data_IF_974605575468
#
_entry.id   IF_974605575468
#
_cell.length_a   1.000
_cell.length_b   1.000
_cell.length_c   1.000
_cell.angle_alpha   90.00
_cell.angle_beta   90.00
_cell.angle_gamma   90.00
#
_symmetry.space_group_name_H-M   'P 1'
#
loop_
_entity.id
_entity.type
_entity.pdbx_description
1 polymer ?
#
# COMPACT_ATOMS: atom_id res chain seq x y z
N UNK A 1 -17.19 -16.47 10.26
CA UNK A 1 -16.55 -15.45 9.53
C UNK A 1 -15.56 -15.05 10.15
N UNK A 2 -15.11 -15.05 11.73
CA UNK A 2 -13.88 -15.06 12.08
C UNK A 2 -12.59 -16.62 11.82
N UNK A 3 -13.17 -17.15 11.59
CA UNK A 3 -12.26 -18.42 10.90
C UNK A 3 -12.30 -18.39 9.92
N UNK A 4 -13.09 -17.88 8.45
CA UNK A 4 -12.64 -17.89 7.56
C UNK A 4 -11.46 -16.61 6.92
N UNK A 5 -11.61 -15.49 7.88
CA UNK A 5 -10.37 -14.45 8.12
C UNK A 5 -9.29 -14.88 8.46
N UNK A 6 -9.45 -15.71 9.95
CA UNK A 6 -8.39 -15.90 9.74
C UNK A 6 -7.35 -17.10 8.80
N UNK A 7 -8.02 -18.05 7.80
CA UNK A 7 -7.92 -18.46 6.85
C UNK A 7 -7.38 -17.91 6.08
N UNK A 8 -8.02 -16.83 5.62
CA UNK A 8 -7.46 -16.12 4.64
C UNK A 8 -6.35 -14.85 4.91
N UNK A 9 -6.29 -14.68 5.86
CA UNK A 9 -4.77 -14.47 6.22
C UNK A 9 -3.92 -15.46 6.06
N UNK A 10 -3.97 -16.67 7.09
CA UNK A 10 -3.15 -17.78 6.98
C UNK A 10 -2.96 -18.39 5.19
N UNK A 11 -3.56 -18.00 4.67
CA UNK A 11 -3.62 -18.77 3.09
C UNK A 11 -2.40 -17.37 2.34
N UNK A 12 -2.95 -16.12 2.80
CA UNK A 12 -2.17 -14.82 2.00
C UNK A 12 -0.95 -15.10 2.62
N UNK A 13 -0.76 -15.53 4.08
CA UNK A 13 1.18 -15.22 4.17
C UNK A 13 1.35 -16.72 3.58
N UNK A 14 1.01 -18.00 3.00
CA UNK A 14 1.51 -19.33 2.49
C UNK A 14 1.52 -18.89 0.86
N UNK A 15 0.91 -18.33 0.47
CA UNK A 15 0.99 -17.82 -1.12
C UNK A 15 1.92 -17.06 -0.99
N UNK A 16 2.17 -16.04 -0.31
CA UNK A 16 3.32 -14.86 -0.55
C UNK A 16 5.05 -15.76 0.16
N UNK A 17 4.49 -16.43 1.07
CA UNK A 17 5.79 -16.82 1.73
C UNK A 17 6.17 -18.78 1.31
N UNK A 18 5.48 -19.59 0.60
CA UNK A 18 5.84 -20.69 0.73
C UNK A 18 6.62 -21.55 -0.65
N UNK A 19 6.59 -20.70 -1.70
CA UNK A 19 7.43 -21.08 -3.22
C UNK A 19 8.87 -21.09 -3.06
N UNK A 20 9.23 -20.35 -2.12
CA UNK A 20 10.64 -20.02 -1.90
C UNK A 20 11.41 -20.79 -0.08
N UNK A 21 12.60 -20.67 -0.16
CA UNK A 21 12.76 -20.84 0.97
C UNK A 21 13.10 -19.76 1.75
N UNK A 22 13.16 -19.69 3.42
CA UNK A 22 12.47 -18.85 4.28
C UNK A 22 13.67 -17.42 3.99
N UNK A 23 14.84 -17.29 3.65
CA UNK A 23 16.01 -16.48 3.67
C UNK A 23 15.64 -15.88 2.63
N UNK A 24 15.03 -16.55 0.96
CA UNK A 24 15.06 -15.87 -0.09
C UNK A 24 13.86 -15.18 -0.25
N UNK A 25 12.38 -15.38 0.77
CA UNK A 25 11.79 -15.11 0.84
C UNK A 25 11.68 -13.93 1.51
N UNK A 26 12.66 -13.84 2.62
CA UNK A 26 12.79 -12.69 3.44
C UNK A 26 13.93 -11.64 2.79
N UNK A 27 14.98 -12.04 2.32
CA UNK A 27 15.93 -11.54 1.34
C UNK A 27 14.97 -10.50 0.18
N UNK A 28 13.92 -11.13 -0.44
CA UNK A 28 13.15 -10.79 -1.59
C UNK A 28 12.31 -9.65 -1.33
N UNK A 29 11.93 -9.73 0.26
CA UNK A 29 10.35 -9.17 0.61
C UNK A 29 11.42 -7.78 0.89
N UNK A 30 12.48 -7.35 1.18
CA UNK A 30 13.01 -6.62 2.09
C UNK A 30 13.99 -5.49 0.58
N UNK A 31 14.64 -6.84 -0.12
CA UNK A 31 15.01 -5.84 -1.28
C UNK A 31 15.02 -4.99 -2.32
N UNK A 32 13.55 -5.57 -2.38
CA UNK A 32 12.53 -4.43 -3.40
C UNK A 32 12.23 -2.83 -2.28
N UNK A 33 11.82 -3.12 -1.73
CA UNK A 33 11.29 -1.70 -0.54
C UNK A 33 12.92 -1.19 -0.50
N UNK A 34 13.81 -1.63 -0.26
CA UNK A 34 15.26 -0.75 -0.23
C UNK A 34 15.75 -0.32 -1.25
N UNK A 35 15.61 -0.77 -2.44
CA UNK A 35 16.52 -0.21 -3.87
C UNK A 35 15.34 0.96 -4.01
N UNK A 36 14.04 1.10 -3.62
CA UNK A 36 13.21 2.14 -4.21
C UNK A 36 13.88 3.51 -2.91
N UNK A 37 13.91 3.11 -2.07
CA UNK A 37 14.41 3.84 -0.73
C UNK A 37 15.46 4.52 -1.14
N UNK A 38 16.59 3.70 -1.30
CA UNK A 38 18.29 3.97 -2.15
C UNK A 38 17.99 4.78 -3.18
N UNK A 39 17.29 4.46 -4.60
CA UNK A 39 17.11 5.44 -5.76
C UNK A 39 16.62 6.90 -5.49
N UNK A 40 15.46 6.85 -4.49
CA UNK A 40 14.90 8.34 -3.88
C UNK A 40 16.21 9.01 -3.78
N UNK A 41 16.57 8.12 -2.38
CA UNK A 41 18.14 9.17 -1.49
C UNK A 41 19.20 9.41 -1.94
N UNK A 42 19.87 8.79 -3.14
CA UNK A 42 20.71 9.03 -4.39
C UNK A 42 19.96 9.87 -5.23
N UNK A 43 18.93 9.99 -5.77
CA UNK A 43 18.44 11.21 -6.53
C UNK A 43 18.67 12.49 -6.06
N UNK A 44 18.23 12.30 -4.50
CA UNK A 44 18.09 13.53 -3.48
C UNK A 44 19.61 13.85 -3.52
N UNK A 45 20.39 13.27 -3.28
CA UNK A 45 22.11 13.46 -3.10
C UNK A 45 22.62 14.26 -4.55
N UNK A 46 22.39 13.83 -5.36
CA UNK A 46 22.94 13.89 -6.67
C UNK A 46 21.89 15.27 -7.21
N UNK A 47 21.35 15.49 -6.78
CA UNK A 47 20.15 16.71 -6.93
C UNK A 47 20.60 17.71 -6.18
N UNK A 48 21.02 17.32 -5.16
CA UNK A 48 21.12 18.50 -3.49
C UNK A 48 22.85 19.12 -4.49
N UNK A 49 23.73 17.85 -4.40
CA UNK A 49 25.39 18.53 -5.00
C UNK A 49 25.14 19.22 -6.18
N UNK A 50 24.06 18.90 -7.27
CA UNK A 50 24.39 19.38 -8.40
C UNK A 50 23.27 21.13 -7.93
N UNK A 51 22.58 21.17 -7.50
CA UNK A 51 22.14 22.77 -6.71
C UNK A 51 22.61 23.13 -6.12
N UNK A 52 24.00 22.76 -5.23
CA UNK A 52 24.92 23.13 -4.30
C UNK A 52 24.34 23.73 -2.91
N UNK A 53 22.80 23.16 -2.57
CA UNK A 53 22.12 23.20 -1.95
C UNK A 53 21.59 21.69 -0.97
N UNK A 54 21.86 21.65 0.26
CA UNK A 54 21.55 20.68 0.68
C UNK A 54 20.46 20.96 1.92
N UNK A 55 18.94 20.43 1.25
CA UNK A 55 18.19 20.76 2.00
C UNK A 55 17.51 19.58 3.03
N UNK A 56 17.77 19.13 4.34
CA UNK A 56 17.81 18.36 5.33
C UNK A 56 16.04 18.17 5.43
N UNK A 57 15.37 18.95 5.40
CA UNK A 57 13.76 19.10 5.35
C UNK A 57 12.80 18.16 4.51
N UNK A 58 13.69 18.88 3.20
CA UNK A 58 13.17 18.05 1.76
C UNK A 58 13.42 16.59 1.74
N UNK A 59 14.71 16.15 2.23
CA UNK A 59 15.49 14.26 2.78
C UNK A 59 14.65 14.29 3.27
N UNK A 60 13.97 15.09 4.73
CA UNK A 60 13.15 14.21 5.33
C UNK A 60 11.75 13.74 4.89
N UNK A 61 11.29 14.63 4.31
CA UNK A 61 10.30 14.43 3.30
C UNK A 61 10.25 13.70 2.24
N UNK A 62 10.93 13.13 1.76
CA UNK A 62 11.01 12.10 0.28
C UNK A 62 11.42 11.01 1.10
N UNK A 63 12.22 10.69 1.85
CA UNK A 63 13.01 9.80 2.91
C UNK A 63 11.71 9.03 3.07
N UNK A 64 10.99 9.39 3.55
CA UNK A 64 9.91 9.29 4.50
C UNK A 64 8.54 8.76 3.75
N UNK A 65 8.45 9.96 2.58
CA UNK A 65 7.59 9.25 1.59
C UNK A 65 7.78 7.87 0.92
N UNK A 66 8.66 8.22 0.30
CA UNK A 66 9.06 6.45 0.08
C UNK A 66 9.27 5.38 0.89
N UNK A 67 9.11 5.39 2.09
CA UNK A 67 9.46 4.38 2.81
C UNK A 67 7.48 3.78 3.38
N UNK A 68 7.21 5.10 3.60
CA UNK A 68 5.64 4.70 4.18
C UNK A 68 4.80 4.56 2.88
N UNK A 69 4.87 4.79 1.88
CA UNK A 69 4.49 4.77 0.36
C UNK A 69 4.70 3.07 0.01
N UNK A 70 5.45 2.28 0.86
CA UNK A 70 5.52 0.71 0.92
C UNK A 70 4.23 0.11 1.04
N UNK A 71 3.58 0.62 1.99
CA UNK A 71 2.09 0.22 2.68
C UNK A 71 1.05 0.32 1.58
N UNK A 72 0.69 1.49 0.50
CA UNK A 72 -0.29 1.70 -0.71
C UNK A 72 0.37 0.95 -1.42
N UNK A 73 1.42 0.65 -2.01
CA UNK A 73 2.17 -0.27 -2.99
C UNK A 73 1.84 -1.52 -2.63
N UNK A 74 2.09 -2.19 -1.74
CA UNK A 74 2.31 -3.68 -1.43
C UNK A 74 0.89 -4.08 -1.43
N UNK A 75 0.30 -3.43 -0.81
CA UNK A 75 -1.41 -3.89 -0.88
C UNK A 75 -2.34 -3.28 -1.82
N UNK A 76 -1.48 -2.70 -3.03
CA UNK A 76 -2.43 -2.68 -4.26
C UNK A 76 -2.28 -3.47 -4.94
N UNK A 77 -0.77 -4.20 -4.93
CA UNK A 77 -0.25 -5.18 -5.72
C UNK A 77 -0.62 -6.35 -5.25
N UNK A 78 -0.70 -7.07 -4.01
CA UNK A 78 -0.83 -7.65 -3.66
C UNK A 78 -2.19 -7.98 -3.40
N UNK A 79 -3.24 -7.72 -3.42
CA UNK A 79 -4.64 -7.24 -3.77
C UNK A 79 -5.08 -7.40 -4.79
N UNK A 80 -4.76 -6.77 -5.77
CA UNK A 80 -4.73 -6.66 -7.25
C UNK A 80 -4.50 -7.24 -8.49
N UNK A 81 -3.29 -8.87 -7.18
CA UNK A 81 -3.32 -9.92 -8.04
C UNK A 81 -4.35 -10.90 -7.53
N UNK A 82 -4.88 -10.61 -6.66
CA UNK A 82 -5.71 -11.94 -5.31
C UNK A 82 -6.52 -12.78 -6.70
N UNK A 83 -7.71 -12.29 -7.26
CA UNK A 83 -8.45 -12.53 -8.03
C UNK A 83 -7.98 -13.65 -9.01
N UNK A 84 -7.06 -12.83 -9.71
CA UNK A 84 -6.09 -13.84 -11.15
C UNK A 84 -5.16 -14.84 -10.11
N UNK A 85 -4.52 -14.52 -9.48
CA UNK A 85 -3.59 -15.57 -8.82
C UNK A 85 -4.69 -17.07 -8.16
N UNK A 86 -5.62 -16.54 -7.70
CA UNK A 86 -6.71 -17.59 -7.04
C UNK A 86 -7.37 -18.10 -7.85
N UNK A 87 -8.05 -17.80 -9.60
CA UNK A 87 -8.66 -18.26 -10.15
C UNK A 87 -7.58 -18.72 -11.38
N UNK A 88 -6.51 -18.56 -12.01
CA UNK A 88 -5.89 -19.01 -13.12
C UNK A 88 -4.40 -19.91 -12.27
N UNK A 89 -3.54 -19.34 -11.55
CA UNK A 89 -2.84 -19.97 -10.91
C UNK A 89 -3.11 -20.69 -9.86
N UNK A 90 -4.47 -20.98 -8.63
CA UNK A 90 -3.94 -21.82 -7.87
C UNK A 90 -5.60 -22.68 -7.72
N UNK A 91 -6.38 -22.38 -8.78
CA UNK A 91 -7.59 -22.47 -9.17
C UNK A 91 -8.55 -22.97 -7.61
N UNK A 92 -8.82 -22.06 -6.52
CA UNK A 92 -9.11 -21.91 -5.28
C UNK A 92 -10.21 -20.77 -5.36
N UNK A 93 -10.40 -20.14 -6.67
CA UNK A 93 -11.30 -18.94 -6.65
C UNK A 93 -13.10 -19.98 -6.68
N UNK A 94 -12.93 -20.96 -7.44
CA UNK A 94 -14.56 -21.55 -7.31
C UNK A 94 -14.86 -21.92 -6.14
N UNK A 95 -13.78 -22.37 -5.31
CA UNK A 95 -14.28 -23.28 -4.01
C UNK A 95 -14.52 -22.19 -3.01
N UNK A 96 -14.00 -21.31 -3.27
CA UNK A 96 -13.99 -19.95 -2.20
C UNK A 96 -15.90 -19.56 -2.25
N UNK A 97 -16.26 -19.43 -3.72
CA UNK A 97 -17.45 -19.09 -4.37
C UNK A 97 -18.61 -20.15 -3.99
N UNK A 98 -18.10 -21.47 -3.82
CA UNK A 98 -19.20 -22.40 -3.66
C UNK A 98 -19.51 -22.50 -1.91
N UNK A 99 -18.48 -21.91 -1.22
CA UNK A 99 -18.19 -21.99 0.72
C UNK A 99 -19.38 -21.31 0.95
N UNK A 100 -20.06 -21.82 1.78
CA UNK A 100 -21.25 -21.17 2.67
C UNK A 100 -21.13 -20.15 2.90
N UNK A 101 -20.06 -19.32 3.65
CA UNK A 101 -19.91 -18.20 3.60
C UNK A 101 -19.39 -17.01 2.94
N UNK A 102 -19.57 -15.56 3.23
CA UNK A 102 -19.58 -14.43 1.99
C UNK A 102 -17.83 -14.85 1.40
N UNK A 103 -17.30 -14.43 0.72
CA UNK A 103 -16.12 -14.35 -0.10
C UNK A 103 -15.30 -12.88 0.94
N UNK A 104 -15.97 -12.02 0.99
CA UNK A 104 -15.82 -10.78 1.93
C UNK A 104 -14.40 -11.00 3.06
N UNK A 105 -14.92 -12.00 3.98
CA UNK A 105 -13.71 -12.25 5.04
C UNK A 105 -12.40 -12.79 4.36
N UNK A 106 -12.61 -13.62 3.75
CA UNK A 106 -11.34 -14.27 2.49
C UNK A 106 -10.48 -12.88 2.32
N UNK A 107 -10.69 -12.19 1.60
CA UNK A 107 -10.63 -11.01 0.86
C UNK A 107 -9.56 -9.92 2.25
N UNK A 108 -10.51 -9.67 3.20
CA UNK A 108 -10.04 -9.24 4.44
C UNK A 108 -8.92 -9.97 4.87
N UNK A 109 -9.06 -11.25 5.33
CA UNK A 109 -7.75 -11.97 5.32
C UNK A 109 -6.68 -11.88 4.71
N UNK A 110 -6.47 -11.78 3.68
CA UNK A 110 -5.58 -11.44 2.54
C UNK A 110 -4.87 -10.42 2.74
N UNK A 111 -6.11 -9.09 2.73
CA UNK A 111 -5.78 -7.77 3.37
C UNK A 111 -4.36 -7.95 4.78
N UNK A 112 -4.75 -8.48 5.70
CA UNK A 112 -3.99 -8.75 6.95
C UNK A 112 -2.95 -9.20 6.40
N UNK A 113 -2.56 -10.26 5.54
CA UNK A 113 -1.45 -10.71 5.07
C UNK A 113 -0.64 -9.66 4.54
N UNK A 114 -1.17 -9.17 3.54
CA UNK A 114 -0.35 -7.96 3.14
C UNK A 114 0.02 -7.08 3.90
N UNK A 115 -0.58 -6.57 4.61
CA UNK A 115 -0.61 -5.36 5.55
C UNK A 115 0.68 -5.92 6.55
N UNK A 116 0.87 -7.03 7.28
CA UNK A 116 2.22 -7.92 7.68
C UNK A 116 3.48 -7.52 7.15
N UNK A 117 3.31 -7.91 5.77
CA UNK A 117 4.24 -7.68 4.58
C UNK A 117 4.85 -6.68 4.53
N UNK A 118 3.64 -5.58 4.34
CA UNK A 118 4.38 -4.19 4.19
C UNK A 118 4.92 -3.36 5.73
N UNK A 119 4.19 -4.20 6.80
CA UNK A 119 5.11 -3.63 8.33
C UNK A 119 6.58 -4.21 8.26
N UNK A 120 6.91 -5.64 7.67
CA UNK A 120 8.36 -6.03 7.87
C UNK A 120 9.11 -5.10 7.30
N UNK A 121 8.58 -4.66 5.70
CA UNK A 121 9.21 -4.22 4.60
C UNK A 121 9.83 -2.94 5.18
N UNK A 122 8.62 -2.37 5.93
CA UNK A 122 8.94 -0.89 6.32
C UNK A 122 9.21 -0.36 7.33
N UNK A 123 9.82 -1.51 8.12
CA UNK A 123 10.53 -1.65 9.24
C UNK A 123 12.32 -1.80 9.16
N UNK A 124 12.03 -2.75 8.21
CA UNK A 124 13.62 -2.91 7.73
C UNK A 124 14.39 -1.71 6.40
N UNK A 125 13.10 -1.64 5.52
CA UNK A 125 13.55 0.17 5.14
C UNK A 125 13.66 0.64 5.66
N UNK A 126 13.06 1.53 7.13
CA UNK A 126 13.29 2.37 7.67
C UNK A 126 15.19 2.12 8.51
N UNK A 127 14.84 1.15 9.15
CA UNK A 127 15.96 0.65 9.54
C UNK A 127 17.34 0.57 8.93
N UNK A 128 16.91 -0.06 7.94
CA UNK A 128 18.26 0.10 7.08
C UNK A 128 18.78 1.60 6.65
N UNK A 129 17.72 1.95 6.01
CA UNK A 129 17.97 3.67 5.07
C UNK A 129 18.62 4.64 6.05
N UNK A 130 18.10 4.63 6.96
CA UNK A 130 18.77 5.71 8.59
C UNK A 130 19.73 5.44 8.63
N UNK A 131 20.27 4.17 8.84
CA UNK A 131 21.67 3.29 8.87
C UNK A 131 22.45 4.10 7.79
N UNK A 132 21.93 3.67 6.56
CA UNK A 132 23.05 3.80 5.77
C UNK A 132 22.97 5.16 5.58
N UNK A 133 21.63 6.01 5.05
CA UNK A 133 22.37 7.60 5.08
C UNK A 133 22.63 8.71 6.40
N UNK A 134 22.11 8.12 7.30
CA UNK A 134 23.25 8.65 8.69
C UNK A 134 25.07 8.20 8.82
N UNK A 135 24.79 6.98 8.56
CA UNK A 135 26.68 6.56 8.53
C UNK A 135 27.27 7.55 7.56
N UNK A 136 27.30 6.98 5.95
CA UNK A 136 27.76 7.59 4.66
C UNK A 136 27.51 8.87 4.60
N UNK A 137 26.61 9.41 4.22
CA UNK A 137 25.92 10.34 4.03
C UNK A 137 25.79 11.90 4.80
N UNK A 138 26.03 11.32 5.98
CA UNK A 138 25.73 12.12 6.92
C UNK A 138 24.68 12.78 7.36
N UNK A 139 23.04 12.21 6.68
CA UNK A 139 21.60 12.55 6.76
C UNK A 139 21.01 11.91 7.32
N UNK A 140 21.11 12.66 8.90
CA UNK A 140 20.23 11.91 10.13
C UNK A 140 18.76 13.02 9.65
N UNK A 141 18.07 11.97 10.02
CA UNK A 141 16.43 12.43 9.50
C UNK A 141 16.08 13.28 10.51
N UNK A 142 17.07 13.66 11.66
CA UNK A 142 16.91 14.20 13.47
C UNK A 142 15.99 13.99 13.94
N UNK A 143 15.23 12.30 14.07
CA UNK A 143 14.18 11.79 14.09
C UNK A 143 14.63 11.69 15.89
N UNK A 144 13.76 12.94 17.04
CA UNK A 144 14.51 12.24 18.20
C UNK A 144 12.74 11.11 18.52
N UNK A 145 13.57 10.29 19.09
CA UNK A 145 12.64 8.91 19.28
C UNK A 145 11.35 9.63 20.46
N UNK A 146 12.30 10.27 21.43
CA UNK A 146 11.56 10.49 22.62
C UNK A 146 9.88 11.30 22.16
N UNK A 147 10.09 12.14 21.37
CA UNK A 147 9.62 13.04 20.78
C UNK A 147 8.54 12.88 19.39
N UNK A 148 8.28 11.11 18.70
CA UNK A 148 7.27 10.74 18.36
C UNK A 148 6.59 10.52 18.58
N UNK A 149 5.06 11.09 18.03
CA UNK A 149 3.74 10.72 18.51
C UNK A 149 3.50 9.32 17.94
N UNK A 150 3.78 8.24 18.74
CA UNK A 150 3.55 6.65 18.59
C UNK A 150 2.36 6.83 18.41
N UNK A 151 1.34 7.10 19.76
CA UNK A 151 0.12 6.74 19.51
C UNK A 151 -0.58 7.33 17.62
N UNK A 152 -0.12 8.44 17.79
CA UNK A 152 -0.92 8.90 16.09
C UNK A 152 -0.02 8.21 15.06
N UNK A 153 1.07 7.66 15.09
CA UNK A 153 1.56 6.28 14.04
C UNK A 153 0.77 5.63 13.93
N UNK A 154 0.40 4.88 15.16
CA UNK A 154 -0.35 3.51 15.51
C UNK A 154 -1.99 3.60 14.61
N UNK A 155 -2.51 4.82 14.89
CA UNK A 155 -3.86 5.03 14.45
C UNK A 155 -3.84 5.08 13.02
N UNK A 156 -2.66 5.92 12.63
CA UNK A 156 -2.54 6.11 10.79
C UNK A 156 -2.15 4.97 10.41
N UNK A 157 -1.37 4.30 10.62
CA UNK A 157 -1.31 2.53 9.94
C UNK A 157 -2.53 1.95 10.32
N UNK A 158 -3.33 1.83 11.10
CA UNK A 158 -4.16 1.08 11.69
C UNK A 158 -5.53 1.74 10.64
N UNK A 159 -5.59 3.04 10.47
CA UNK A 159 -6.42 3.59 9.42
C UNK A 159 -5.84 3.27 7.93
N UNK A 160 -4.45 3.40 7.41
CA UNK A 160 -3.94 2.87 6.31
C UNK A 160 -4.42 1.37 5.78
N UNK A 161 -4.11 0.45 6.62
CA UNK A 161 -4.47 -0.51 6.60
C UNK A 161 -5.68 -0.90 6.08
N UNK A 162 -7.04 -0.30 6.45
CA UNK A 162 -8.34 -0.27 6.59
C UNK A 162 -8.52 0.71 4.81
N UNK A 163 -7.87 1.87 4.68
CA UNK A 163 -7.94 2.21 3.25
C UNK A 163 -7.61 1.81 2.29
N UNK A 164 -6.24 1.14 2.43
CA UNK A 164 -5.84 0.42 1.05
C UNK A 164 -6.26 -0.86 1.30
N UNK A 165 -6.95 -1.71 2.34
CA UNK A 165 -8.01 -2.82 2.22
C UNK A 165 -9.24 -2.57 1.46
N UNK A 166 -9.45 -1.43 1.48
CA UNK A 166 -10.61 -0.57 0.39
C UNK A 166 -9.92 -0.60 -0.90
N UNK A 167 -9.17 0.08 -0.80
CA UNK A 167 -8.58 0.10 -2.36
C UNK A 167 -8.42 -1.00 -3.07
N UNK A 168 -7.38 -2.50 -2.11
CA UNK A 168 -7.74 -3.28 -3.13
C UNK A 168 -8.94 -4.47 -3.18
N UNK A 169 -10.05 -4.09 -2.55
CA UNK A 169 -11.26 -4.80 -2.93
C UNK A 169 -11.78 -3.96 -3.94
N UNK A 170 -11.51 -2.87 -4.05
CA UNK A 170 -11.87 -2.45 -5.68
C UNK A 170 -11.00 -2.69 -6.60
N UNK A 171 -9.69 -2.78 -6.71
CA UNK A 171 -8.99 -3.52 -7.44
C UNK A 171 -9.59 -4.71 -7.42
N UNK A 172 -9.64 -5.54 -6.83
CA UNK A 172 -10.55 -7.50 -6.72
C UNK A 172 -11.70 -7.23 -7.54
N UNK A 173 -12.87 -5.78 -7.08
CA UNK A 173 -14.09 -6.08 -8.18
C UNK A 173 -13.50 -5.65 -9.65
N UNK A 174 -12.95 -4.97 -10.06
CA UNK A 174 -12.65 -4.75 -11.73
C UNK A 174 -12.18 -5.99 -12.37
N UNK A 175 -11.15 -6.69 -11.43
CA UNK A 175 -10.68 -8.21 -11.69
C UNK A 175 -11.44 -9.15 -11.95
N UNK A 176 -12.30 -8.82 -11.01
CA UNK A 176 -13.54 -10.05 -11.32
C UNK A 176 -14.12 -9.94 -12.70
N UNK A 177 -14.16 -8.67 -13.17
CA UNK A 177 -15.40 -8.62 -14.25
C UNK A 177 -14.31 -8.22 -15.65
N UNK A 178 -13.04 -8.41 -15.32
CA UNK A 178 -11.92 -8.19 -16.51
C UNK A 178 -10.98 -8.94 -16.65
N UNK A 179 -10.40 -9.59 -17.48
CA UNK A 179 -9.24 -10.57 -17.72
C UNK A 179 -8.05 -9.65 -18.08
N UNK A 180 -8.77 -8.66 -18.92
CA UNK A 180 -7.59 -7.75 -19.50
C UNK A 180 -6.64 -7.29 -18.49
N UNK A 181 -6.85 -6.94 -17.77
CA UNK A 181 -6.30 -5.32 -16.68
C UNK A 181 -5.32 -5.95 -15.44
N UNK A 182 -5.60 -7.82 -15.64
CA UNK A 182 -5.02 -8.49 -14.60
C UNK A 182 -3.46 -8.31 -13.85
N UNK A 183 -2.74 -8.06 -14.68
CA UNK A 183 -1.55 -7.85 -14.35
C UNK A 183 -0.88 -6.00 -14.27
N UNK A 184 -1.52 -5.51 -15.51
CA UNK A 184 -1.41 -4.33 -15.56
C UNK A 184 -1.98 -3.04 -14.61
N UNK A 185 -3.01 -3.55 -14.14
CA UNK A 185 -3.89 -2.70 -13.31
C UNK A 185 -3.29 -2.33 -11.85
N UNK A 186 -2.52 -3.11 -11.22
CA UNK A 186 -2.22 -2.73 -10.03
C UNK A 186 -1.01 -2.06 -10.02
N UNK A 187 -0.21 -2.64 -11.07
CA UNK A 187 1.21 -1.37 -11.59
C UNK A 187 0.82 0.45 -11.80
N UNK A 188 -0.55 0.35 -12.94
CA UNK A 188 -0.57 1.51 -12.82
C UNK A 188 -1.21 2.12 -11.77
N UNK A 189 -2.34 1.26 -11.13
CA UNK A 189 -2.71 2.12 -9.72
C UNK A 189 -1.55 2.45 -8.53
N UNK A 190 -0.52 1.47 -8.64
CA UNK A 190 1.01 2.14 -7.99
C UNK A 190 1.51 3.15 -8.34
N UNK A 191 1.75 3.24 -9.56
CA UNK A 191 2.43 4.16 -10.31
C UNK A 191 1.18 5.82 -10.04
N UNK A 192 0.05 5.80 -9.93
CA UNK A 192 -0.85 6.84 -9.88
C UNK A 192 -0.65 7.88 -8.51
N UNK A 193 -1.16 6.37 -7.52
CA UNK A 193 -0.44 6.76 -6.48
C UNK A 193 0.72 7.29 -5.37
N UNK A 194 1.73 6.71 -6.73
CA UNK A 194 2.99 7.74 -6.25
C UNK A 194 2.99 8.57 -6.56
N UNK A 195 2.67 9.37 -7.50
CA UNK A 195 2.65 10.55 -8.51
C UNK A 195 1.87 11.63 -7.64
N UNK A 196 0.51 11.01 -6.88
CA UNK A 196 -0.48 11.86 -6.70
C UNK A 196 -1.10 11.93 -4.87
N UNK A 197 0.42 11.10 -4.65
CA UNK A 197 -0.23 10.69 -2.61
C UNK A 197 1.03 11.74 -2.33
N UNK A 198 1.71 12.33 -3.01
CA UNK A 198 3.16 13.67 -2.66
C UNK A 198 4.13 12.43 -1.65
N UNK A 199 4.27 11.69 -2.13
CA UNK A 199 5.65 10.79 -2.18
C UNK A 199 7.09 11.65 -1.76
N UNK A 200 7.14 12.06 -3.18
CA UNK A 200 8.47 12.59 -3.41
C UNK A 200 8.32 14.31 -3.34
N UNK A 201 7.41 14.71 -3.60
CA UNK A 201 7.24 16.63 -3.56
C UNK A 201 5.74 16.13 -3.18
N UNK A 202 5.25 17.74 -1.93
CA UNK A 202 4.09 18.13 -2.19
C UNK A 202 3.12 18.13 -3.16
N UNK A 203 1.71 17.67 -2.48
CA UNK A 203 0.62 17.81 -3.54
C UNK A 203 0.46 19.28 -4.42
N UNK A 204 0.52 19.99 -3.35
CA UNK A 204 0.43 21.29 -3.59
C UNK A 204 1.15 21.88 -4.71
N UNK A 205 2.35 21.47 -5.40
CA UNK A 205 3.23 21.77 -6.07
C UNK A 205 2.87 20.84 -7.92
N UNK A 206 1.64 20.04 -7.75
CA UNK A 206 1.08 19.71 -8.88
C UNK A 206 0.19 20.39 -9.71
N UNK A 207 -0.43 19.94 -11.12
CA UNK A 207 -1.31 21.26 -11.96
C UNK A 207 -2.78 21.00 -11.03
N UNK A 208 -3.47 21.88 -11.20
CA UNK A 208 -4.64 21.55 -10.37
C UNK A 208 -5.45 20.54 -10.09
N UNK A 209 -5.24 20.03 -11.41
CA UNK A 209 -6.61 18.78 -11.58
C UNK A 209 -5.47 17.96 -10.84
N UNK A 210 -4.51 17.71 -11.17
CA UNK A 210 -3.76 16.41 -9.94
C UNK A 210 -3.91 16.95 -8.47
N UNK A 211 -4.28 17.69 -8.08
CA UNK A 211 -4.31 18.32 -7.41
C UNK A 211 -5.53 17.74 -6.42
N UNK A 212 -6.12 17.84 -7.06
CA UNK A 212 -7.91 17.46 -6.58
C UNK A 212 -7.82 16.02 -6.64
N UNK A 213 -7.58 15.29 -7.42
CA UNK A 213 -7.01 13.88 -7.62
C UNK A 213 -6.44 13.54 -6.38
N UNK A 214 -5.27 14.22 -5.67
CA UNK A 214 -4.33 13.71 -4.95
C UNK A 214 -5.18 14.18 -3.60
N UNK A 215 -5.50 15.19 -3.26
CA UNK A 215 -6.64 15.61 -2.15
C UNK A 215 -7.74 14.76 -2.03
N UNK A 216 -7.89 13.83 -2.83
CA UNK A 216 -9.27 12.71 -2.99
C UNK A 216 -8.75 11.38 -1.78
N UNK A 217 -7.02 11.27 -2.24
CA UNK A 217 -7.06 10.20 -1.96
C UNK A 217 -6.55 9.92 -0.43
N UNK A 218 -6.52 8.73 0.33
CA UNK A 218 -6.26 8.51 1.56
C UNK A 218 -4.72 8.33 1.92
N UNK A 219 -4.01 7.97 0.78
CA UNK A 219 -3.21 7.72 0.42
C UNK A 219 -1.71 9.05 0.56
N UNK A 220 -2.44 10.54 0.48
CA UNK A 220 -2.17 11.65 0.38
C UNK A 220 -2.26 11.77 1.87
N UNK A 221 -3.08 11.91 2.89
CA UNK A 221 -3.07 11.89 4.47
C UNK A 221 -2.48 11.21 5.27
N UNK A 222 -2.38 9.93 4.85
CA UNK A 222 -1.77 8.98 5.26
C UNK A 222 0.26 9.10 5.25
N UNK A 223 0.74 9.46 4.48
CA UNK A 223 1.92 10.32 4.57
C UNK A 223 2.01 11.12 4.93
N UNK A 224 1.32 12.29 4.93
CA UNK A 224 0.89 13.62 5.70
C UNK A 224 0.97 13.08 7.41
N UNK A 225 0.27 12.72 7.38
CA UNK A 225 -0.16 11.98 9.51
C UNK A 225 1.11 11.52 9.66
N UNK A 226 1.97 10.62 8.80
CA UNK A 226 2.97 10.06 9.28
C UNK A 226 4.06 10.71 9.32
N UNK A 227 4.40 12.04 8.50
CA UNK A 227 5.36 13.20 8.55
C UNK A 227 4.63 14.05 10.02
N UNK A 228 3.71 14.19 9.96
CA UNK A 228 3.60 15.00 11.25
C UNK A 228 3.48 14.38 13.08
N UNK A 229 3.43 13.04 12.80
CA UNK A 229 3.59 12.27 13.81
C UNK A 229 4.96 12.50 14.00
N UNK A 230 6.01 11.77 13.36
CA UNK A 230 7.25 11.72 12.87
C UNK A 230 8.43 13.07 13.83
N UNK A 231 7.76 14.26 13.02
CA UNK A 231 7.73 15.85 13.74
C UNK A 231 7.07 15.71 15.41
N UNK A 232 5.86 15.23 15.74
CA UNK A 232 5.76 15.79 16.88
C UNK A 232 4.55 16.72 16.44
N UNK A 233 4.04 17.31 15.51
CA UNK A 233 3.20 18.51 14.99
C UNK A 233 2.36 18.05 16.08
N UNK A 234 1.37 19.20 16.38
CA UNK A 234 0.31 19.40 16.88
C UNK A 234 -0.73 19.53 15.58
N UNK A 235 -0.81 19.77 14.47
CA UNK A 235 -1.61 20.47 13.26
C UNK A 235 -1.99 18.94 12.51
N UNK A 236 -2.09 17.78 13.36
CA UNK A 236 -2.62 16.51 12.43
C UNK A 236 -4.10 16.53 12.32
N UNK A 237 -4.89 17.31 13.16
CA UNK A 237 -6.70 17.05 13.49
C UNK A 237 -7.00 16.92 12.02
N UNK A 238 -7.10 18.38 11.22
CA UNK A 238 -7.16 18.21 9.78
C UNK A 238 -6.88 16.96 8.37
N UNK A 239 -5.68 16.67 8.76
CA UNK A 239 -5.56 15.40 8.09
C UNK A 239 -5.94 14.27 8.34
N UNK A 240 -6.40 14.06 9.54
CA UNK A 240 -6.88 12.91 10.17
C UNK A 240 -8.18 12.96 9.49
N UNK A 241 -9.12 13.78 9.94
CA UNK A 241 -10.36 13.90 9.76
C UNK A 241 -10.75 13.92 7.94
N UNK A 242 -9.72 14.34 7.47
CA UNK A 242 -9.54 14.19 5.84
C UNK A 242 -9.60 12.98 5.52
N UNK A 243 -8.07 12.15 6.23
CA UNK A 243 -8.21 10.40 6.34
C UNK A 243 -9.49 9.99 6.26
N UNK A 244 -9.79 10.02 7.59
CA UNK A 244 -11.25 9.32 7.81
C UNK A 244 -12.15 9.18 6.69
N UNK A 245 -12.91 10.81 6.14
CA UNK A 245 -13.49 11.16 5.05
C UNK A 245 -13.42 10.11 4.03
N UNK A 246 -11.80 10.42 3.49
CA UNK A 246 -11.53 9.86 2.14
C UNK A 246 -11.65 8.26 2.01
N UNK A 247 -11.56 7.41 3.40
CA UNK A 247 -11.53 5.70 3.57
C UNK A 247 -12.68 5.69 4.02
N UNK A 248 -13.82 6.32 4.25
CA UNK A 248 -15.41 6.19 4.57
C UNK A 248 -15.56 5.78 2.98
N UNK A 249 -15.51 7.25 2.18
CA UNK A 249 -15.84 7.38 0.50
C UNK A 249 -15.61 5.91 -0.40
N UNK A 250 -13.91 5.78 -0.01
CA UNK A 250 -13.17 4.41 -0.90
C UNK A 250 -14.11 3.24 -0.43
N UNK A 251 -14.67 2.81 1.10
CA UNK A 251 -15.01 1.80 1.65
C UNK A 251 -16.50 2.12 0.95
N UNK A 252 -17.39 3.02 0.41
CA UNK A 252 -18.44 3.24 0.19
C UNK A 252 -18.63 2.65 -1.27
N UNK A 253 -17.49 3.24 -1.90
CA UNK A 253 -17.66 3.04 -3.51
C UNK A 253 -16.85 1.90 -3.58
N UNK A 254 -16.09 1.12 -2.71
CA UNK A 254 -15.49 -0.17 -3.06
C UNK A 254 -16.51 -1.17 -2.80
N UNK A 255 -16.81 -0.89 -1.69
CA UNK A 255 -18.05 -2.08 -1.49
C UNK A 255 -19.13 -2.24 -2.48
N UNK A 256 -19.79 -0.80 -2.99
CA UNK A 256 -20.93 -1.14 -3.76
C UNK A 256 -20.47 -1.61 -4.97
N UNK A 257 -18.96 -1.21 -5.66
CA UNK A 257 -18.56 -1.73 -6.99
C UNK A 257 -18.42 -2.88 -6.89
N UNK A 258 -17.51 -3.65 -5.61
CA UNK A 258 -17.83 -5.22 -5.45
C UNK A 258 -19.06 -5.88 -5.45
N UNK A 259 -19.83 -5.28 -4.98
CA UNK A 259 -21.12 -6.20 -5.12
C UNK A 259 -21.66 -6.42 -6.52
N UNK A 260 -21.85 -4.82 -7.69
CA UNK A 260 -22.10 -5.47 -8.86
C UNK A 260 -21.29 -5.96 -9.62
N UNK A 261 -19.66 -5.89 -9.23
CA UNK A 261 -19.19 -6.93 -9.93
C UNK A 261 -19.17 -8.55 -9.58
N UNK A 262 -19.42 -8.84 -8.51
CA UNK A 262 -19.50 -9.96 -7.55
C UNK A 262 -20.66 -10.81 -8.76
N UNK A 263 -21.80 -9.83 -8.45
CA UNK A 263 -23.20 -10.28 -9.38
C UNK A 263 -23.15 -10.43 -10.73
N UNK A 264 -22.17 -9.86 -11.47
CA UNK A 264 -21.92 -9.64 -12.81
C UNK A 264 -21.22 -11.00 -13.02
N UNK A 265 -19.95 -11.54 -12.09
CA UNK A 265 -18.87 -12.19 -12.37
C UNK A 265 -20.06 -13.65 -12.31
N UNK A 266 -21.03 -14.04 -11.50
CA UNK A 266 -21.34 -14.94 -11.12
C UNK A 266 -22.78 -15.28 -12.13
N UNK A 267 -23.43 -14.22 -12.48
CA UNK A 267 -24.25 -14.21 -13.91
C UNK A 267 -23.76 -14.89 -15.57
N UNK A 268 -22.23 -14.08 -15.35
CA UNK A 268 -21.74 -15.09 -17.05
C UNK A 268 -20.84 -15.74 -16.58
N UNK A 269 -20.69 -16.41 -15.66
CA UNK A 269 -19.71 -17.49 -15.20
C UNK A 269 -18.22 -17.56 -15.35
N UNK A 270 -17.82 -15.90 -14.89
CA UNK A 270 -16.32 -15.31 -15.01
C UNK A 270 -15.58 -16.47 -13.61
N UNK A 271 -16.46 -16.48 -13.13
CA UNK A 271 -15.64 -17.09 -11.69
C UNK A 271 -14.90 -18.47 -11.88
N UNK A 272 -14.84 -18.98 -13.15
CA UNK A 272 -14.24 -20.27 -13.13
C UNK A 272 -13.58 -20.39 -15.01
N UNK A 273 -13.75 -19.17 -15.11
CA UNK A 273 -13.28 -18.85 -16.53
C UNK A 273 -11.63 -18.90 -16.59
N UNK A 274 -11.15 -19.63 -16.97
CA UNK A 274 -9.43 -19.68 -17.56
C UNK A 274 -8.98 -18.34 -18.31
N UNK A 275 -8.50 -17.68 -18.41
CA UNK A 275 -7.82 -16.71 -19.45
C UNK A 275 -7.31 -17.80 -20.60
N UNK A 276 -7.44 -18.10 -20.80
CA UNK A 276 -6.91 -18.81 -22.45
C UNK A 276 -6.28 -17.58 -22.87
N UNK A 277 -5.56 -17.44 -23.48
CA UNK A 277 -4.36 -16.52 -24.56
C UNK A 277 -5.60 -16.67 -25.78
#
# INVERSE_FOLDING_TARGET
MVKVLAQGAWIGWKVESNWTDPFVFLAYMIAKPIASVFLIGLIFLIGSDAAGIMNQQFFFYTFTGAIFFIYPATMAISLGYLVHEDRAKYEVLKHIYIAPESVKPYIFGRVIASAVNATVSVIAAFVIGTAIFGAYFGLDLAINALQVNYPLIIVTILLGIIAFGFLGLLLCAINLVSFKLQYSLSEYTTGILFLLSGVVFPVSMLPVVAQQVGYALPSTYFLNLIRLSLSNSEAFVPDLAYMILSTVAFAAMALFLFKIAEHRARHRGMIDRKAEY
#
